data_IF_862912049947
#
_entry.id   IF_862912049947
#
_cell.length_a   1.000
_cell.length_b   1.000
_cell.length_c   1.000
_cell.angle_alpha   90.00
_cell.angle_beta   90.00
_cell.angle_gamma   90.00
#
_symmetry.space_group_name_H-M   'P 1'
#
loop_
_entity.id
_entity.type
_entity.pdbx_description
1 polymer ?
#
# COMPACT_ATOMS: atom_id res chain seq x y z
N UNK A 1 -25.05 -11.37 0.02
CA UNK A 1 -24.68 -12.09 -1.00
C UNK A 1 -24.27 -13.55 -0.14
N UNK A 2 -24.46 -14.87 0.36
CA UNK A 2 -23.53 -15.83 0.45
C UNK A 2 -22.28 -16.56 -0.49
N UNK A 3 -21.67 -16.08 0.27
CA UNK A 3 -20.22 -16.41 -0.60
C UNK A 3 -19.67 -17.73 -0.16
N UNK A 4 -20.66 -18.41 -1.10
CA UNK A 4 -20.39 -20.09 -1.24
C UNK A 4 -18.69 -20.23 -1.10
N UNK A 5 -17.61 -21.18 -0.30
CA UNK A 5 -16.61 -21.06 -0.60
C UNK A 5 -17.03 -22.11 -1.46
N UNK A 6 -15.52 -21.88 -2.70
CA UNK A 6 -15.06 -22.82 -3.81
C UNK A 6 -15.04 -23.95 -4.05
N UNK A 7 -14.69 -24.88 -2.52
CA UNK A 7 -15.36 -26.40 -2.82
C UNK A 7 -16.26 -26.59 -2.60
N UNK A 8 -17.75 -25.88 -3.04
CA UNK A 8 -19.00 -26.11 -2.93
C UNK A 8 -19.64 -25.96 -3.94
N UNK A 9 -18.76 -25.84 -5.22
CA UNK A 9 -19.27 -25.78 -6.25
C UNK A 9 -18.37 -26.63 -7.46
N UNK A 10 -18.66 -27.59 -7.95
CA UNK A 10 -18.17 -28.37 -9.56
C UNK A 10 -17.69 -27.35 -10.19
N UNK A 11 -16.84 -26.35 -10.77
CA UNK A 11 -16.41 -25.55 -11.27
C UNK A 11 -15.07 -26.02 -11.96
N UNK A 12 -14.31 -25.66 -13.04
CA UNK A 12 -12.64 -25.59 -13.29
C UNK A 12 -12.11 -25.02 -12.27
N UNK A 13 -11.80 -25.23 -11.41
CA UNK A 13 -11.12 -24.21 -10.53
C UNK A 13 -9.41 -24.13 -10.70
N UNK A 14 -9.24 -25.44 -11.56
CA UNK A 14 -7.64 -25.40 -11.89
C UNK A 14 -7.22 -24.70 -12.93
N UNK A 15 -8.60 -24.01 -13.80
CA UNK A 15 -8.15 -22.92 -14.81
C UNK A 15 -8.19 -21.63 -14.15
N UNK A 16 -8.71 -21.24 -13.25
CA UNK A 16 -8.58 -19.85 -12.89
C UNK A 16 -6.92 -19.31 -12.23
N UNK A 17 -6.92 -18.14 -13.07
CA UNK A 17 -5.93 -17.22 -12.89
C UNK A 17 -5.92 -16.17 -11.98
N UNK A 18 -7.41 -15.33 -11.67
CA UNK A 18 -7.62 -14.42 -10.90
C UNK A 18 -9.38 -14.78 -9.98
N UNK A 19 -8.81 -14.54 -8.71
CA UNK A 19 -9.98 -15.09 -7.80
C UNK A 19 -10.06 -13.70 -7.02
N UNK A 20 -11.44 -13.34 -6.86
CA UNK A 20 -11.79 -12.23 -5.64
C UNK A 20 -12.78 -12.81 -4.92
N UNK A 21 -12.76 -12.62 -3.54
CA UNK A 21 -13.71 -13.42 -2.37
C UNK A 21 -13.72 -12.24 -1.48
N UNK A 22 -14.75 -12.17 -0.88
CA UNK A 22 -14.93 -11.24 0.36
C UNK A 22 -15.60 -11.75 1.17
N UNK A 23 -15.51 -11.88 2.69
CA UNK A 23 -16.24 -11.95 3.66
C UNK A 23 -15.99 -14.04 3.91
N UNK A 24 -14.62 -13.84 3.86
CA UNK A 24 -14.39 -15.24 3.86
C UNK A 24 -13.40 -15.23 5.20
N UNK A 25 -13.33 -16.45 5.65
CA UNK A 25 -12.86 -16.89 7.13
C UNK A 25 -11.09 -17.29 6.73
N UNK A 26 -10.07 -17.34 7.36
CA UNK A 26 -9.04 -17.59 6.76
C UNK A 26 -8.84 -18.50 6.57
N UNK A 27 -9.46 -19.91 7.03
CA UNK A 27 -9.41 -21.16 6.25
C UNK A 27 -9.85 -21.48 5.49
N UNK A 28 -11.15 -20.58 5.08
CA UNK A 28 -11.93 -20.37 3.35
C UNK A 28 -11.09 -19.74 2.48
N UNK A 29 -10.33 -18.81 2.60
CA UNK A 29 -9.69 -18.47 2.14
C UNK A 29 -8.16 -19.84 1.51
N UNK A 30 -7.73 -20.49 2.38
CA UNK A 30 -6.90 -21.09 2.36
C UNK A 30 -7.58 -22.11 1.29
N UNK A 31 -8.36 -22.80 1.35
CA UNK A 31 -9.07 -23.64 0.89
C UNK A 31 -9.25 -23.52 -0.53
N UNK A 32 -9.29 -22.22 -0.66
CA UNK A 32 -9.83 -21.52 -2.29
C UNK A 32 -8.51 -21.28 -2.59
N UNK A 33 -7.54 -21.07 -2.21
CA UNK A 33 -6.10 -21.15 -2.89
C UNK A 33 -5.75 -22.40 -3.25
N UNK A 34 -6.18 -23.60 -2.14
CA UNK A 34 -5.57 -25.18 -2.54
C UNK A 34 -6.48 -25.37 -3.59
N UNK A 35 -7.76 -24.88 -4.17
CA UNK A 35 -8.48 -25.72 -5.13
C UNK A 35 -8.04 -25.17 -6.05
N UNK A 36 -7.46 -23.25 -6.41
CA UNK A 36 -6.61 -23.07 -7.88
C UNK A 36 -5.34 -22.94 -7.60
N UNK A 37 -4.83 -24.06 -7.91
CA UNK A 37 -2.82 -23.83 -8.14
C UNK A 37 -2.52 -22.79 -9.42
N UNK A 38 -3.00 -22.54 -10.10
CA UNK A 38 -3.11 -21.96 -11.41
C UNK A 38 -2.92 -20.41 -10.62
N UNK A 39 -3.46 -19.79 -9.73
CA UNK A 39 -3.64 -18.89 -9.47
C UNK A 39 -2.65 -17.52 -9.74
N UNK A 40 -2.55 -16.34 -10.38
CA UNK A 40 -1.62 -15.41 -10.42
C UNK A 40 -2.33 -14.04 -9.83
N UNK A 41 -3.50 -13.80 -9.55
CA UNK A 41 -3.76 -12.37 -8.98
C UNK A 41 -5.03 -13.24 -8.25
N UNK A 42 -5.05 -12.59 -6.98
CA UNK A 42 -6.42 -12.93 -6.01
C UNK A 42 -6.13 -12.07 -5.03
N UNK A 43 -7.59 -11.54 -4.76
CA UNK A 43 -8.12 -10.40 -3.72
C UNK A 43 -9.35 -11.31 -2.31
N UNK A 44 -8.67 -11.16 -1.02
CA UNK A 44 -9.57 -11.55 0.20
C UNK A 44 -9.89 -10.59 0.84
N UNK A 45 -11.43 -10.24 0.93
CA UNK A 45 -11.81 -10.06 2.39
C UNK A 45 -11.89 -11.03 3.54
N UNK A 46 -11.38 -11.36 4.43
CA UNK A 46 -10.90 -11.54 5.60
C UNK A 46 -12.29 -11.45 6.75
N UNK A 47 -12.80 -12.02 6.83
CA UNK A 47 -13.85 -11.57 8.57
C UNK A 47 -13.82 -12.34 9.88
N UNK A 48 -13.06 -13.49 10.36
CA UNK A 48 -12.19 -13.76 11.08
C UNK A 48 -11.37 -14.72 10.96
N UNK A 49 -10.56 -14.16 12.53
CA UNK A 49 -9.15 -14.84 12.74
C UNK A 49 -9.80 -16.54 13.32
N UNK A 50 -8.47 -17.05 12.70
CA UNK A 50 -8.32 -18.34 13.30
C UNK A 50 -7.15 -18.67 14.37
N UNK A 51 -6.90 -19.10 15.33
CA UNK A 51 -5.61 -19.13 15.88
C UNK A 51 -4.56 -20.72 15.58
N UNK A 52 -5.79 -21.48 14.86
CA UNK A 52 -4.98 -22.57 14.12
C UNK A 52 -4.40 -23.24 13.48
N UNK A 53 -4.67 -21.88 12.45
CA UNK A 53 -4.38 -22.46 10.94
C UNK A 53 -2.72 -22.27 10.03
N UNK A 54 -2.61 -23.75 9.61
CA UNK A 54 -1.19 -23.86 9.07
C UNK A 54 -1.00 -23.00 7.69
N UNK A 55 0.45 -22.42 8.07
CA UNK A 55 1.24 -21.50 6.96
C UNK A 55 1.07 -22.29 5.34
N UNK A 56 0.12 -22.03 4.52
CA UNK A 56 0.63 -22.20 3.34
C UNK A 56 1.32 -21.40 2.13
N UNK A 57 1.72 -22.34 1.48
CA UNK A 57 2.71 -21.65 0.32
C UNK A 57 1.86 -22.04 -1.06
N UNK A 58 1.87 -20.72 -1.68
CA UNK A 58 1.54 -20.72 -3.28
C UNK A 58 2.35 -19.93 -4.21
N UNK A 59 2.64 -21.34 -4.99
CA UNK A 59 3.93 -20.42 -6.10
C UNK A 59 3.56 -19.75 -7.13
N UNK A 60 2.54 -19.18 -7.41
CA UNK A 60 2.17 -18.71 -8.40
C UNK A 60 1.58 -17.51 -8.62
N UNK A 61 0.76 -17.01 -7.11
CA UNK A 61 0.44 -15.58 -6.67
C UNK A 61 1.80 -14.71 -7.26
N UNK A 62 1.26 -13.73 -8.06
CA UNK A 62 2.43 -12.13 -8.41
C UNK A 62 1.27 -11.23 -7.65
N UNK A 63 0.24 -11.38 -7.99
CA UNK A 63 -0.75 -9.74 -7.47
C UNK A 63 -1.79 -10.63 -6.16
N UNK A 64 -1.12 -9.71 -5.03
CA UNK A 64 -2.41 -10.00 -3.73
C UNK A 64 -2.82 -9.05 -3.30
N UNK A 65 -4.37 -8.86 -2.96
CA UNK A 65 -5.20 -7.74 -2.37
C UNK A 65 -5.63 -8.54 -0.93
N UNK A 66 -5.18 -7.86 -0.17
CA UNK A 66 -5.71 -8.05 1.58
C UNK A 66 -6.91 -7.11 1.25
N UNK A 67 -8.08 -7.30 1.59
CA UNK A 67 -9.63 -6.16 1.83
C UNK A 67 -9.72 -6.35 3.35
N UNK A 68 -9.90 -5.55 3.68
CA UNK A 68 -10.71 -5.44 5.11
C UNK A 68 -12.63 -5.14 4.51
N UNK A 69 -12.94 -6.66 5.74
CA UNK A 69 -14.36 -6.67 5.56
C UNK A 69 -15.25 -5.24 6.41
N UNK A 70 -15.05 -4.39 5.67
CA UNK A 70 -16.45 -2.91 6.03
C UNK A 70 -17.60 -3.48 6.52
N UNK A 71 -18.25 -5.04 6.83
CA UNK A 71 -19.01 -5.22 7.17
C UNK A 71 -18.90 -5.16 8.45
N UNK A 72 -17.69 -5.66 9.31
CA UNK A 72 -17.32 -5.89 10.74
C UNK A 72 -17.73 -4.88 11.39
N UNK A 73 -18.73 -5.12 12.30
CA UNK A 73 -18.57 -4.27 13.74
C UNK A 73 -17.57 -3.43 14.23
N UNK A 74 -17.17 -2.02 14.21
CA UNK A 74 -16.32 -1.48 15.17
C UNK A 74 -15.52 -2.09 16.12
N UNK A 75 -14.58 -2.51 15.91
CA UNK A 75 -13.50 -3.36 17.31
C UNK A 75 -13.31 -4.73 16.78
N UNK A 76 -14.17 -5.11 16.15
CA UNK A 76 -13.94 -6.92 15.43
C UNK A 76 -12.54 -6.93 14.83
N UNK A 77 -11.84 -7.69 15.50
CA UNK A 77 -10.25 -7.93 14.79
C UNK A 77 -10.35 -8.38 13.61
N UNK A 78 -9.49 -7.84 12.72
CA UNK A 78 -9.61 -7.83 11.01
C UNK A 78 -8.22 -8.87 10.83
N UNK A 79 -9.01 -10.10 10.52
CA UNK A 79 -8.43 -11.35 10.36
C UNK A 79 -6.77 -11.57 9.46
N UNK A 80 -5.95 -11.50 9.33
CA UNK A 80 -5.04 -10.98 8.86
C UNK A 80 -4.07 -12.46 8.37
N UNK A 81 -4.74 -12.87 6.89
CA UNK A 81 -4.72 -13.63 6.03
C UNK A 81 -2.60 -13.55 5.59
N UNK A 82 -2.13 -12.57 5.55
CA UNK A 82 -0.71 -12.69 5.89
C UNK A 82 -0.10 -13.40 6.74
N UNK A 83 -0.64 -13.51 7.48
CA UNK A 83 0.20 -14.09 8.60
C UNK A 83 0.13 -15.80 8.50
N UNK A 84 -0.53 -16.79 7.83
CA UNK A 84 -1.24 -17.99 7.09
C UNK A 84 -0.95 -18.01 6.17
N UNK A 85 -0.08 -16.93 4.86
CA UNK A 85 0.15 -17.63 3.64
C UNK A 85 2.02 -17.06 3.54
N UNK A 86 2.73 -18.08 2.51
CA UNK A 86 3.81 -17.83 1.67
C UNK A 86 3.89 -17.40 0.25
N UNK A 87 4.14 -15.93 -0.17
CA UNK A 87 4.15 -16.20 -1.61
C UNK A 87 4.88 -15.54 -2.28
N UNK A 88 5.69 -16.75 -2.83
CA UNK A 88 7.42 -16.72 -3.28
C UNK A 88 7.71 -15.56 -4.77
N UNK A 89 6.87 -15.68 -5.34
CA UNK A 89 6.75 -15.51 -6.92
C UNK A 89 5.47 -14.01 -6.44
N UNK A 90 5.41 -13.39 -5.18
CA UNK A 90 4.50 -11.83 -5.27
C UNK A 90 5.29 -10.74 -5.93
N UNK A 91 4.87 -10.10 -6.44
CA UNK A 91 5.11 -8.83 -7.33
C UNK A 91 4.36 -7.43 -7.13
N UNK A 92 3.12 -7.98 -6.52
CA UNK A 92 2.38 -6.63 -6.15
C UNK A 92 1.49 -6.94 -4.81
N UNK A 93 1.74 -6.36 -3.74
CA UNK A 93 0.93 -6.38 -2.84
C UNK A 93 0.03 -5.38 -2.40
N UNK A 94 -1.04 -5.04 -2.23
CA UNK A 94 -2.06 -4.11 -1.98
C UNK A 94 -2.92 -4.57 -0.44
N UNK A 95 -2.80 -4.09 0.25
CA UNK A 95 -3.49 -3.79 1.72
C UNK A 95 -4.50 -3.02 1.89
N UNK A 96 -5.98 -2.93 1.79
CA UNK A 96 -7.21 -1.63 1.55
C UNK A 96 -8.21 -2.27 2.64
N UNK A 97 -8.52 -1.30 3.35
CA UNK A 97 -9.11 -1.05 4.63
C UNK A 97 -9.06 -2.30 5.53
N UNK A 98 -8.34 -2.59 5.87
CA UNK A 98 -7.74 -3.67 7.03
C UNK A 98 -8.04 -2.31 8.02
N UNK A 99 -8.08 -3.03 9.54
CA UNK A 99 -8.55 -2.12 10.95
C UNK A 99 -7.37 -2.17 11.69
N UNK A 100 -7.04 -3.19 11.85
CA UNK A 100 -5.92 -4.28 12.73
C UNK A 100 -4.64 -4.49 11.99
N UNK A 101 -4.22 -3.86 11.17
CA UNK A 101 -2.88 -4.40 10.15
C UNK A 101 -2.06 -4.47 11.52
N UNK A 102 -1.15 -5.27 11.98
CA UNK A 102 0.69 -5.62 12.76
C UNK A 102 1.13 -5.37 11.93
N UNK A 103 1.89 -4.56 11.60
CA UNK A 103 3.72 -4.58 10.64
C UNK A 103 4.30 -6.05 11.29
N UNK A 104 4.14 -6.29 12.53
CA UNK A 104 4.97 -8.05 12.75
C UNK A 104 4.26 -8.62 11.88
N UNK A 105 3.27 -8.81 11.37
CA UNK A 105 2.65 -9.61 10.62
C UNK A 105 3.48 -9.73 9.24
N UNK A 106 3.09 -8.01 8.14
CA UNK A 106 3.73 -7.67 7.65
C UNK A 106 5.36 -8.07 7.39
N UNK A 107 6.29 -7.67 8.13
CA UNK A 107 7.53 -8.07 8.21
C UNK A 107 7.75 -9.86 8.39
N UNK A 108 7.11 -10.50 8.78
CA UNK A 108 7.10 -12.27 9.06
C UNK A 108 6.62 -12.58 7.44
N UNK A 109 5.38 -11.81 6.88
CA UNK A 109 5.08 -12.31 5.76
C UNK A 109 6.02 -12.05 4.68
N UNK A 110 6.75 -11.09 4.76
CA UNK A 110 7.86 -10.16 3.82
C UNK A 110 9.51 -11.12 3.81
N UNK A 111 9.23 -11.70 5.09
CA UNK A 111 10.64 -12.59 5.35
C UNK A 111 10.73 -13.55 4.99
N UNK A 112 9.07 -14.36 5.19
CA UNK A 112 8.94 -16.03 4.67
C UNK A 112 8.69 -16.12 3.77
N UNK A 113 7.64 -15.20 2.50
CA UNK A 113 7.60 -14.88 1.35
C UNK A 113 9.10 -15.02 0.36
N UNK A 114 9.99 -14.49 0.96
CA UNK A 114 11.42 -13.33 0.29
C UNK A 114 11.23 -13.35 -1.32
N UNK A 115 9.94 -12.46 -1.33
CA UNK A 115 9.68 -12.56 -2.73
C UNK A 115 10.04 -11.36 -3.52
N UNK A 116 10.11 -11.38 -4.70
CA UNK A 116 10.74 -10.23 -5.44
C UNK A 116 9.55 -9.29 -5.68
N UNK A 117 8.96 -8.75 -4.29
CA UNK A 117 7.86 -7.61 -4.46
C UNK A 117 8.53 -5.69 -5.18
N UNK A 118 7.66 -5.96 -6.32
CA UNK A 118 7.94 -4.64 -6.76
C UNK A 118 6.83 -3.43 -6.42
N UNK A 119 5.92 -3.83 -6.03
CA UNK A 119 4.87 -2.87 -5.69
C UNK A 119 4.16 -2.95 -4.41
N UNK A 120 3.95 -1.80 -3.46
CA UNK A 120 3.46 -1.96 -2.27
C UNK A 120 2.18 -0.53 -2.43
N UNK A 121 0.80 -1.40 -2.26
CA UNK A 121 -0.19 -0.11 -2.38
C UNK A 121 -1.02 -0.10 -0.63
N UNK A 122 -0.59 0.93 0.07
CA UNK A 122 -1.48 0.55 1.43
C UNK A 122 -2.47 1.55 1.64
N UNK A 123 -3.63 1.08 1.47
CA UNK A 123 -4.78 1.80 1.78
C UNK A 123 -5.28 1.79 3.31
N UNK A 124 -5.34 2.61 4.26
CA UNK A 124 -5.33 2.33 5.80
C UNK A 124 -7.31 2.52 5.90
N UNK A 125 -8.03 1.73 6.55
CA UNK A 125 -9.47 1.81 6.94
C UNK A 125 -9.61 3.04 7.74
N UNK A 126 -10.29 3.93 7.15
CA UNK A 126 -10.50 5.75 7.68
C UNK A 126 -11.51 5.33 8.96
N UNK A 127 -10.55 4.58 10.00
CA UNK A 127 -10.99 4.90 11.50
C UNK A 127 -10.47 6.05 12.00
N UNK A 128 -11.66 6.76 12.78
CA UNK A 128 -10.88 7.47 13.36
C UNK A 128 -10.43 7.74 14.48
N UNK A 129 -8.95 7.82 14.07
CA UNK A 129 -7.75 7.67 15.08
C UNK A 129 -6.70 7.52 13.92
N UNK A 130 -5.50 7.55 13.97
CA UNK A 130 -3.85 7.99 12.87
C UNK A 130 -3.34 6.78 13.39
N UNK A 131 -3.74 5.76 13.76
CA UNK A 131 -2.69 4.72 14.49
C UNK A 131 -2.26 3.78 13.24
N UNK A 132 -2.73 3.52 12.08
CA UNK A 132 -2.72 2.72 11.28
C UNK A 132 -0.76 2.47 10.72
N UNK A 133 -0.43 3.99 10.45
CA UNK A 133 0.53 4.37 9.14
C UNK A 133 1.84 4.62 10.20
N UNK A 134 2.03 5.00 11.70
CA UNK A 134 2.52 4.21 12.76
C UNK A 134 3.60 2.87 12.39
N UNK A 135 2.50 2.30 12.50
CA UNK A 135 2.75 0.99 12.14
C UNK A 135 3.81 0.26 10.95
N UNK A 136 4.21 1.05 9.99
CA UNK A 136 4.92 0.27 9.00
C UNK A 136 6.21 0.71 8.73
N UNK A 137 7.15 1.32 9.82
CA UNK A 137 8.34 1.47 10.23
C UNK A 137 9.34 0.73 10.53
N UNK A 138 9.25 -0.20 9.99
CA UNK A 138 10.25 -1.23 10.41
C UNK A 138 11.50 -1.14 9.41
N UNK A 139 12.68 -1.56 9.77
CA UNK A 139 14.02 -1.29 9.05
C UNK A 139 13.52 -2.55 7.80
N UNK A 140 12.63 -3.84 8.21
CA UNK A 140 12.38 -4.19 7.03
C UNK A 140 11.52 -3.79 6.32
N UNK A 141 10.86 -3.17 6.00
CA UNK A 141 9.91 -2.33 5.17
C UNK A 141 11.08 -1.45 4.25
N UNK A 142 11.80 -0.86 4.59
CA UNK A 142 13.08 0.30 3.86
C UNK A 142 14.25 -0.55 3.75
N UNK A 143 14.28 -2.28 3.58
CA UNK A 143 15.54 -2.69 3.23
C UNK A 143 14.67 -3.09 1.21
N UNK A 144 12.85 -3.20 1.70
CA UNK A 144 12.41 -3.70 0.89
C UNK A 144 13.06 -2.95 -0.73
N UNK A 145 13.35 -3.75 -1.93
CA UNK A 145 13.42 -3.56 -3.39
C UNK A 145 12.12 -2.96 -4.53
N UNK A 146 10.99 -2.48 -3.49
CA UNK A 146 10.10 -1.26 -4.36
C UNK A 146 10.12 -0.71 -5.49
N UNK A 147 10.13 -0.84 -6.52
CA UNK A 147 9.89 -0.41 -7.51
C UNK A 147 8.84 0.82 -7.61
N UNK A 148 7.71 0.55 -6.70
CA UNK A 148 6.38 1.26 -6.71
C UNK A 148 6.05 1.11 -5.48
N UNK A 149 5.86 2.79 -4.58
CA UNK A 149 4.97 2.50 -3.31
C UNK A 149 3.89 3.79 -3.29
N UNK A 150 2.67 3.31 -2.84
CA UNK A 150 1.30 4.22 -2.66
C UNK A 150 1.13 3.70 -1.18
N UNK A 151 0.83 4.95 -0.79
CA UNK A 151 0.14 5.22 0.22
C UNK A 151 -1.17 5.96 0.61
N UNK A 152 -2.21 6.00 0.72
CA UNK A 152 -3.52 6.49 0.94
C UNK A 152 -3.69 7.45 2.45
N UNK A 153 -4.15 8.24 2.32
CA UNK A 153 -3.74 8.71 3.88
C UNK A 153 -2.82 8.62 4.75
N UNK A 154 -1.72 9.11 4.64
CA UNK A 154 -0.41 8.82 5.46
C UNK A 154 -0.32 9.70 6.78
N UNK A 155 -0.08 9.13 7.89
CA UNK A 155 0.13 9.56 9.24
C UNK A 155 0.91 11.05 9.01
N UNK A 156 1.03 12.18 10.04
CA UNK A 156 1.82 13.07 10.10
C UNK A 156 3.44 12.61 10.78
N UNK A 157 2.88 11.43 11.55
CA UNK A 157 4.40 10.70 11.73
C UNK A 157 4.84 10.09 10.79
N UNK A 158 4.44 9.00 9.75
CA UNK A 158 4.65 8.63 9.06
C UNK A 158 5.63 9.20 7.77
N UNK A 159 5.29 10.27 7.55
CA UNK A 159 5.67 10.96 5.84
C UNK A 159 7.33 11.61 6.59
N UNK A 160 7.20 12.05 7.99
CA UNK A 160 8.70 12.50 8.15
C UNK A 160 10.18 11.74 8.14
N UNK A 161 9.45 10.48 8.50
CA UNK A 161 10.28 9.15 8.86
C UNK A 161 10.79 8.87 7.28
N UNK A 162 9.74 8.69 6.48
CA UNK A 162 9.72 8.03 5.14
C UNK A 162 11.02 8.97 4.42
N UNK A 163 11.01 10.43 4.86
CA UNK A 163 11.31 11.41 3.66
C UNK A 163 12.81 11.35 4.36
N UNK A 164 12.78 11.50 5.15
CA UNK A 164 14.46 11.85 6.18
C UNK A 164 15.42 10.09 6.03
N UNK A 165 14.37 8.89 5.98
CA UNK A 165 15.12 8.08 5.63
C UNK A 165 15.24 7.79 3.90
N UNK A 166 14.27 7.85 3.34
CA UNK A 166 14.63 8.03 1.70
C UNK A 166 15.80 9.00 1.43
N UNK A 167 15.74 10.20 1.62
CA UNK A 167 17.09 11.44 1.36
C UNK A 167 18.35 10.92 2.16
N UNK A 168 18.15 10.23 3.29
CA UNK A 168 19.62 10.11 4.07
C UNK A 168 20.10 9.03 3.44
N UNK A 169 19.51 8.29 3.26
CA UNK A 169 20.22 5.98 3.28
C UNK A 169 19.55 6.00 1.97
N UNK A 170 20.69 5.02 1.13
CA UNK A 170 20.75 4.77 -0.21
C UNK A 170 20.25 3.59 0.08
N UNK A 171 19.96 2.92 1.10
CA UNK A 171 19.54 1.59 1.27
C UNK A 171 18.22 1.91 1.98
N UNK A 172 17.74 2.87 2.11
CA UNK A 172 16.07 3.03 2.18
C UNK A 172 15.68 3.05 0.68
N UNK A 173 14.60 2.04 0.64
CA UNK A 173 13.82 1.22 -0.69
C UNK A 173 15.15 1.94 -1.72
N UNK A 174 15.70 0.95 -2.30
CA UNK A 174 16.79 1.63 -3.29
C UNK A 174 16.61 1.60 -4.46
N UNK A 175 15.71 0.79 -4.93
CA UNK A 175 15.02 0.54 -5.89
C UNK A 175 13.53 1.63 -6.42
N UNK A 176 13.82 2.36 -5.36
CA UNK A 176 11.92 2.92 -5.37
C UNK A 176 12.18 4.42 -6.98
N UNK A 177 10.97 3.88 -7.39
CA UNK A 177 11.60 5.00 -9.27
C UNK A 177 9.90 5.94 -8.56
N UNK A 178 8.71 5.22 -8.32
CA UNK A 178 7.35 6.02 -8.18
C UNK A 178 7.18 5.80 -6.79
N UNK A 179 6.91 7.08 -5.92
CA UNK A 179 6.30 7.81 -4.98
C UNK A 179 4.54 8.07 -4.99
N UNK A 180 3.66 7.49 -4.54
CA UNK A 180 2.23 8.22 -4.70
C UNK A 180 1.85 8.20 -3.13
N UNK A 181 1.13 9.29 -3.21
CA UNK A 181 0.21 9.56 -1.74
C UNK A 181 -0.96 9.80 -1.97
N UNK A 182 -2.09 9.22 -1.85
CA UNK A 182 -3.99 9.72 -2.00
C UNK A 182 -4.45 9.83 -1.10
N UNK A 183 -5.37 10.33 -1.45
CA UNK A 183 -6.54 10.94 0.33
C UNK A 183 -6.24 11.66 0.86
N UNK A 184 -5.35 12.38 0.80
CA UNK A 184 -4.80 13.13 1.67
C UNK A 184 -5.84 14.53 1.62
N UNK A 185 -6.30 15.02 3.31
CA UNK A 185 -6.95 15.64 3.29
C UNK A 185 -6.96 17.43 2.85
N UNK A 186 -7.50 18.58 2.69
CA UNK A 186 -7.69 19.81 2.63
C UNK A 186 -8.03 20.56 4.33
N UNK A 187 -8.40 19.44 5.28
CA UNK A 187 -9.07 19.98 6.24
C UNK A 187 -8.06 20.13 7.74
N UNK A 188 -8.42 20.16 8.92
CA UNK A 188 -7.85 20.42 10.41
C UNK A 188 -6.98 19.52 11.15
N UNK A 189 -8.07 17.93 10.24
CA UNK A 189 -8.16 16.62 11.27
C UNK A 189 -7.18 15.91 10.43
N UNK A 190 -5.81 15.45 10.66
CA UNK A 190 -5.22 14.39 10.07
C UNK A 190 -3.97 15.00 8.89
N UNK A 191 -3.76 14.82 8.47
CA UNK A 191 -2.49 15.11 7.00
C UNK A 191 -3.12 16.24 5.97
N UNK A 192 -2.59 17.29 5.87
CA UNK A 192 -2.92 17.92 5.09
C UNK A 192 -2.11 17.52 3.67
N UNK A 193 -2.44 17.92 2.01
CA UNK A 193 -2.35 18.18 0.92
C UNK A 193 -1.02 19.21 1.10
N UNK A 194 -0.95 19.98 2.37
CA UNK A 194 0.58 20.91 2.34
C UNK A 194 1.08 20.63 2.97
N UNK A 195 1.17 20.20 4.29
CA UNK A 195 1.86 19.54 4.85
C UNK A 195 2.69 18.37 4.17
N UNK A 196 2.21 17.45 3.04
CA UNK A 196 2.93 16.55 2.01
C UNK A 196 4.04 17.50 1.52
N UNK A 197 3.65 18.39 1.01
CA UNK A 197 4.18 19.28 0.06
C UNK A 197 5.69 19.95 0.89
N UNK A 198 5.26 20.83 1.90
CA UNK A 198 5.98 21.53 2.41
C UNK A 198 7.36 20.12 3.23
N UNK A 199 7.24 18.98 3.41
CA UNK A 199 8.05 18.06 4.23
C UNK A 199 8.77 17.34 2.72
N UNK A 200 7.78 16.87 1.41
CA UNK A 200 8.20 15.80 -0.06
C UNK A 200 9.50 16.56 -0.74
N UNK A 201 9.48 18.17 -0.97
CA UNK A 201 10.24 18.97 -1.72
C UNK A 201 11.61 18.88 -1.50
N UNK A 202 12.48 19.33 -0.56
CA UNK A 202 13.59 18.75 -0.37
C UNK A 202 14.15 17.31 -0.39
N UNK A 203 13.43 16.32 0.84
CA UNK A 203 14.00 14.65 0.20
C UNK A 203 13.89 14.49 -1.08
N UNK A 204 12.57 15.02 -1.66
CA UNK A 204 12.67 14.17 -3.32
C UNK A 204 13.77 15.27 -3.86
N UNK A 205 14.13 15.97 -3.86
CA UNK A 205 15.02 16.58 -4.59
C UNK A 205 16.36 15.67 -3.78
N UNK A 206 17.05 15.79 -2.20
CA UNK A 206 18.28 15.25 -2.07
C UNK A 206 18.18 13.93 -2.76
N UNK A 207 17.25 12.99 -2.80
CA UNK A 207 17.24 11.40 -2.89
C UNK A 207 17.66 11.58 -4.90
N UNK A 208 17.55 12.31 -5.40
CA UNK A 208 18.09 12.14 -7.08
C UNK A 208 19.32 12.38 -7.34
N UNK A 209 20.19 13.15 -6.12
CA UNK A 209 21.94 12.97 -5.87
C UNK A 209 22.39 12.04 -5.19
N UNK A 210 21.61 11.51 -4.96
CA UNK A 210 22.32 9.96 -3.51
C UNK A 210 22.71 9.03 -4.55
N UNK A 211 24.40 8.54 -4.20
CA UNK A 211 24.68 7.16 -5.07
C UNK A 211 24.40 6.11 -4.48
N UNK A 212 24.48 5.38 -5.63
CA UNK A 212 23.77 3.82 -5.47
C UNK A 212 22.54 3.57 -4.43
N UNK A 213 21.68 4.53 -5.09
CA UNK A 213 19.97 4.02 -5.18
C UNK A 213 19.30 4.65 -6.55
N UNK A 214 18.33 3.75 -6.93
CA UNK A 214 17.61 4.26 -7.91
C UNK A 214 17.34 5.85 -8.05
N UNK A 215 17.13 6.42 -8.80
CA UNK A 215 16.67 8.03 -8.97
C UNK A 215 14.73 7.85 -9.13
N UNK A 216 14.51 8.78 -8.14
CA UNK A 216 12.81 8.84 -7.98
C UNK A 216 12.59 9.53 -9.55
N UNK A 217 11.74 8.54 -10.43
CA UNK A 217 11.22 9.12 -11.40
C UNK A 217 9.74 9.72 -11.40
N UNK A 218 9.11 9.30 -10.71
CA UNK A 218 7.47 9.94 -10.39
C UNK A 218 7.50 10.49 -8.96
N UNK A 219 6.31 11.56 -9.13
CA UNK A 219 5.84 11.99 -7.60
C UNK A 219 4.77 12.06 -7.82
N UNK A 220 3.94 11.70 -7.09
CA UNK A 220 2.36 11.56 -7.55
C UNK A 220 1.58 12.28 -5.55
N UNK A 221 1.20 13.03 -5.76
CA UNK A 221 -0.03 13.74 -4.86
C UNK A 221 -1.24 13.66 -5.55
N UNK A 222 -2.23 12.79 -4.87
CA UNK A 222 -3.51 13.04 -4.93
C UNK A 222 -4.48 13.68 -3.69
N UNK A 223 -4.99 14.53 -3.91
CA UNK A 223 -6.18 14.88 -2.71
C UNK A 223 -7.30 14.00 -2.80
N UNK A 224 -8.13 13.39 -1.58
CA UNK A 224 -8.97 12.90 -1.34
C UNK A 224 -10.35 13.40 -1.88
N UNK A 225 -10.86 14.77 -1.74
CA UNK A 225 -11.48 15.52 -2.41
C UNK A 225 -11.46 16.43 -3.45
N UNK A 226 -12.72 15.86 -3.69
CA UNK A 226 -12.77 16.15 -5.97
C UNK A 226 -12.77 17.92 -5.86
N UNK A 227 -13.60 18.42 -5.23
CA UNK A 227 -14.23 20.08 -5.40
C UNK A 227 -13.63 21.12 -4.78
N UNK A 228 -12.11 20.97 -4.17
CA UNK A 228 -11.27 22.16 -3.89
C UNK A 228 -10.77 22.82 -4.81
N UNK A 229 -10.67 24.18 -4.82
CA UNK A 229 -9.69 25.23 -6.41
C UNK A 229 -8.69 24.99 -5.34
N UNK A 230 -7.63 23.80 -6.13
CA UNK A 230 -6.38 24.03 -5.57
C UNK A 230 -5.21 24.79 -5.81
N UNK A 231 -5.60 26.16 -7.10
CA UNK A 231 -4.98 27.38 -7.04
C UNK A 231 -4.97 28.40 -5.95
N UNK A 232 -6.10 27.97 -5.03
CA UNK A 232 -6.47 28.69 -4.13
C UNK A 232 -5.46 28.39 -2.64
N UNK A 233 -5.40 26.83 -2.73
CA UNK A 233 -4.46 26.48 -1.37
C UNK A 233 -3.23 26.55 -1.08
N UNK A 234 -2.73 26.74 -3.00
CA UNK A 234 -1.37 26.48 -2.82
C UNK A 234 -0.57 27.53 -3.56
N UNK A 235 0.28 28.20 -2.76
CA UNK A 235 0.85 29.29 -3.06
C UNK A 235 1.76 29.05 -4.21
N UNK A 236 2.11 29.89 -5.59
CA UNK A 236 3.45 29.53 -6.36
C UNK A 236 4.56 29.49 -5.86
N UNK A 237 4.91 29.75 -4.44
CA UNK A 237 6.33 29.63 -4.22
C UNK A 237 6.40 28.42 -3.58
N UNK A 238 5.21 27.59 -2.68
CA UNK A 238 5.52 26.24 -2.37
C UNK A 238 5.68 25.27 -3.61
N UNK A 239 4.95 25.06 -4.50
CA UNK A 239 5.04 24.73 -5.95
C UNK A 239 6.18 24.70 -6.81
N UNK A 240 7.17 26.06 -6.19
CA UNK A 240 8.08 26.32 -6.89
C UNK A 240 9.26 25.57 -7.49
N UNK A 241 9.59 23.86 -6.17
CA UNK A 241 10.44 22.96 -6.21
C UNK A 241 10.04 22.04 -7.07
N UNK A 242 9.23 21.73 -7.06
CA UNK A 242 8.09 20.75 -7.77
C UNK A 242 7.75 21.11 -8.97
N UNK A 243 7.89 22.20 -9.82
CA UNK A 243 7.92 22.65 -11.17
C UNK A 243 9.54 22.88 -11.60
N UNK A 244 10.71 22.92 -11.01
CA UNK A 244 12.01 22.92 -11.01
C UNK A 244 11.87 20.97 -11.50
N UNK A 245 11.32 20.41 -10.17
CA UNK A 245 11.57 18.94 -10.49
C UNK A 245 11.15 18.12 -11.98
N UNK A 246 9.74 19.07 -12.21
CA UNK A 246 9.03 18.33 -13.31
C UNK A 246 10.02 19.25 -14.91
N UNK A 247 10.38 20.48 -15.14
CA UNK A 247 11.24 20.81 -15.66
C UNK A 247 12.72 20.07 -16.10
N UNK A 248 13.20 19.54 -14.93
CA UNK A 248 14.67 18.24 -14.92
C UNK A 248 13.73 16.96 -15.39
N UNK A 249 12.48 16.84 -15.88
CA UNK A 249 12.18 15.48 -16.57
C UNK A 249 11.69 14.56 -15.71
N UNK A 250 11.06 15.01 -14.29
CA UNK A 250 10.58 14.00 -13.13
C UNK A 250 9.01 13.91 -13.22
N UNK A 251 8.37 12.76 -13.29
CA UNK A 251 6.72 13.25 -13.67
C UNK A 251 6.07 13.63 -12.10
N UNK A 252 5.64 14.71 -12.24
CA UNK A 252 4.98 15.61 -11.21
C UNK A 252 3.85 15.60 -11.33
N UNK A 253 2.94 14.79 -10.74
CA UNK A 253 1.57 15.20 -10.13
C UNK A 253 1.15 15.22 -8.88
N UNK A 254 0.32 17.19 -8.82
CA UNK A 254 -0.01 17.59 -7.65
C UNK A 254 -1.43 17.55 -7.80
N UNK A 255 -2.72 17.09 -7.56
CA UNK A 255 -3.85 17.46 -7.79
C UNK A 255 -5.10 16.40 -6.91
N UNK A 256 -6.16 16.92 -7.88
CA UNK A 256 -7.07 15.89 -7.58
C UNK A 256 -7.26 14.30 -8.37
N UNK A 257 -7.96 13.76 -7.96
CA UNK A 257 -8.09 12.82 -9.25
C UNK A 257 -8.86 13.29 -11.03
N UNK A 258 -9.38 14.86 -10.63
CA UNK A 258 -9.96 14.84 -12.03
C UNK A 258 -8.97 16.68 -12.00
N UNK A 259 -8.17 16.99 -11.88
CA UNK A 259 -7.14 18.20 -12.43
C UNK A 259 -6.03 18.45 -11.00
N UNK A 260 -4.98 18.82 -12.07
CA UNK A 260 -3.35 18.98 -11.34
C UNK A 260 -3.17 20.19 -11.31
N UNK A 261 -2.40 21.39 -10.61
CA UNK A 261 -1.90 22.51 -10.28
C UNK A 261 -0.64 22.11 -11.07
N UNK A 262 0.34 21.03 -11.36
CA UNK A 262 1.59 20.67 -11.60
C UNK A 262 1.21 20.34 -12.84
#
# INVERSE_FOLDING_TARGET
>A
MCAAPPSFLALPWQQLTKFTGEVYTVRECLESLRAMPNLTECAFGVSSLEDDTEVFSHPNIQHFNVLGCSHLAAGAASADILGHVTLPALRTLKIKDVVDFNHWTLDLFLLRSAAPLRKLVICPYEVVGNEFTEVILSDTFFTLRLTELEIWDPSNLFLPLLFDSIAQDANALPRLRNLSFRGCDFGTSGMTVGAVIDEAALPVTQRRHLAGCAQLQSFHLVAGRRDVALDTVFSEARLLPFKKLKESGMDIYIGTENSSVI
#
